data_IF_173275057839
#
_entry.id   IF_173275057839
#
_cell.length_a   1.000
_cell.length_b   1.000
_cell.length_c   1.000
_cell.angle_alpha   90.00
_cell.angle_beta   90.00
_cell.angle_gamma   90.00
#
_symmetry.space_group_name_H-M   'P 1'
#
loop_
_entity.id
_entity.type
_entity.pdbx_description
1 polymer ?
#
# COMPACT_ATOMS: atom_id res chain seq x y z
N UNK A 1 11.65 -3.89 1.28
CA UNK A 1 11.63 -2.46 1.98
C UNK A 1 9.94 -2.73 2.56
N UNK A 2 9.10 -2.66 3.90
CA UNK A 2 8.03 -2.86 4.44
C UNK A 2 7.60 -1.68 4.22
N UNK A 3 5.65 -2.13 4.55
CA UNK A 3 5.10 -0.60 4.48
C UNK A 3 5.13 -0.01 5.02
N UNK A 4 5.93 -0.01 6.67
CA UNK A 4 6.38 1.29 7.59
C UNK A 4 7.01 2.02 7.20
N UNK A 5 7.82 1.48 6.17
CA UNK A 5 9.07 2.22 5.75
C UNK A 5 8.44 3.22 4.35
N UNK A 6 7.65 3.24 3.68
CA UNK A 6 7.20 4.20 2.74
C UNK A 6 6.16 4.45 2.96
N UNK A 7 5.27 4.12 3.96
CA UNK A 7 3.85 4.90 4.38
C UNK A 7 3.88 5.82 5.08
N UNK A 8 5.11 6.77 5.93
CA UNK A 8 4.76 8.18 6.14
C UNK A 8 5.73 9.08 5.06
N UNK A 9 6.47 8.51 3.85
CA UNK A 9 6.64 8.80 2.86
C UNK A 9 5.49 9.47 1.28
N UNK A 10 4.28 8.48 1.75
CA UNK A 10 3.15 9.71 0.92
C UNK A 10 2.87 10.56 1.53
N UNK A 11 2.03 10.81 0.45
CA UNK A 11 1.34 12.48 0.68
C UNK A 11 -0.14 11.77 1.02
N UNK A 12 -0.65 13.02 1.55
CA UNK A 12 -2.09 12.93 2.97
C UNK A 12 -3.20 11.87 1.98
N UNK A 13 -3.32 12.36 0.55
CA UNK A 13 -4.48 12.10 -0.50
C UNK A 13 -4.30 10.14 -0.67
N UNK A 14 -3.05 10.03 -1.13
CA UNK A 14 -2.39 8.24 -1.09
C UNK A 14 -2.98 7.65 0.24
N UNK A 15 -2.72 8.35 1.27
CA UNK A 15 -2.68 7.65 2.67
C UNK A 15 -4.60 7.34 2.70
N UNK A 16 -4.70 8.25 2.62
CA UNK A 16 -6.64 8.83 2.64
C UNK A 16 -7.01 7.49 1.94
N UNK A 17 -6.34 7.57 0.50
CA UNK A 17 -7.13 6.13 -1.01
C UNK A 17 -6.93 5.13 -0.17
N UNK A 18 -5.55 4.79 0.45
CA UNK A 18 -5.51 3.40 0.79
C UNK A 18 -6.22 2.76 1.70
N UNK A 19 -6.49 3.96 3.02
CA UNK A 19 -7.19 3.33 4.29
C UNK A 19 -8.66 3.32 3.35
N UNK A 20 -9.34 4.20 2.47
CA UNK A 20 -10.60 3.37 2.27
C UNK A 20 -10.80 2.60 0.85
N UNK A 21 -9.58 1.83 0.63
CA UNK A 21 -9.39 0.98 -0.43
C UNK A 21 -8.76 0.21 -0.02
N UNK A 22 -8.27 -0.56 0.65
CA UNK A 22 -6.91 -0.87 0.99
C UNK A 22 -7.38 -2.70 0.40
N UNK A 23 -8.59 -2.87 0.27
CA UNK A 23 -8.91 -4.25 -0.35
C UNK A 23 -9.11 -4.25 -1.74
N UNK A 24 -8.83 -2.86 -2.64
CA UNK A 24 -9.23 -3.30 -4.05
C UNK A 24 -7.61 -3.50 -4.60
N UNK A 25 -7.65 -3.15 -6.00
CA UNK A 25 -7.07 -3.21 -6.68
C UNK A 25 -6.36 -1.84 -6.73
N UNK A 26 -4.77 -1.92 -6.44
CA UNK A 26 -4.15 -0.55 -6.58
C UNK A 26 -3.95 0.06 -8.05
N UNK A 27 -4.67 1.10 -8.24
CA UNK A 27 -4.61 2.09 -9.32
C UNK A 27 -3.48 2.45 -9.96
N UNK A 28 -2.54 2.47 -11.31
CA UNK A 28 -1.26 2.82 -11.53
C UNK A 28 -0.78 3.78 -10.78
N UNK A 29 -1.71 5.01 -10.27
CA UNK A 29 -1.29 6.44 -9.40
C UNK A 29 -0.98 6.03 -8.32
N UNK A 30 -1.87 5.38 -7.41
CA UNK A 30 -1.27 4.79 -6.55
C UNK A 30 -0.11 3.94 -6.02
N UNK A 31 0.42 3.11 -7.52
CA UNK A 31 1.44 2.37 -7.41
C UNK A 31 2.49 3.09 -7.41
N UNK A 32 2.23 4.00 -8.32
CA UNK A 32 3.39 5.66 -8.78
C UNK A 32 3.93 6.12 -7.23
N UNK A 33 2.79 6.37 -6.51
CA UNK A 33 3.22 6.68 -5.42
C UNK A 33 4.11 5.99 -4.52
N UNK A 34 3.76 5.33 -3.80
CA UNK A 34 4.31 3.87 -3.05
C UNK A 34 5.21 4.19 -3.91
N UNK A 35 5.41 3.48 -5.09
CA UNK A 35 7.39 3.83 -5.92
C UNK A 35 8.04 4.77 -5.92
N UNK A 36 7.77 5.70 -5.35
CA UNK A 36 7.98 7.34 -5.57
C UNK A 36 8.57 7.75 -3.77
N UNK A 37 7.84 7.04 -3.06
CA UNK A 37 8.03 6.76 -0.83
C UNK A 37 8.81 5.72 -0.72
N UNK A 38 9.72 5.35 -1.68
CA UNK A 38 10.36 4.10 -1.87
C UNK A 38 10.26 2.70 -1.59
N UNK A 39 9.23 2.59 -1.94
CA UNK A 39 8.39 1.40 -2.09
C UNK A 39 8.55 0.47 -3.20
N UNK A 40 8.38 -0.91 -3.15
CA UNK A 40 9.05 -1.30 -3.97
C UNK A 40 8.10 -2.58 -4.37
N UNK A 41 7.05 -2.23 -5.90
CA UNK A 41 6.22 -2.50 -6.03
C UNK A 41 6.32 -4.02 -6.77
N UNK A 42 7.06 -5.06 -6.48
CA UNK A 42 6.65 -6.22 -6.99
C UNK A 42 6.45 -7.65 -6.13
N UNK A 43 6.74 -8.21 -7.18
CA UNK A 43 6.11 -9.99 -5.91
C UNK A 43 6.71 -10.18 -5.08
N UNK A 44 8.17 -10.08 -4.47
CA UNK A 44 9.10 -10.07 -3.71
C UNK A 44 8.83 -9.39 -2.61
N UNK A 45 8.03 -8.81 -2.47
CA UNK A 45 7.58 -7.32 -1.27
C UNK A 45 6.23 -8.20 -0.68
N UNK A 46 6.75 -8.32 0.72
CA UNK A 46 5.91 -8.56 1.72
C UNK A 46 4.40 -8.17 1.60
N UNK A 47 4.19 -6.87 1.29
CA UNK A 47 2.87 -5.59 1.03
C UNK A 47 2.52 -6.20 -0.09
N UNK A 48 2.49 -7.06 -0.93
CA UNK A 48 1.88 -7.25 -2.31
C UNK A 48 1.79 -8.98 -2.27
N UNK A 49 0.20 -9.10 -2.47
CA UNK A 49 -0.88 -10.71 -2.44
C UNK A 49 -0.38 -10.90 -3.71
N UNK A 50 -0.58 -10.07 -4.83
CA UNK A 50 -0.76 -10.67 -6.23
C UNK A 50 -0.53 -9.26 -7.58
N UNK A 51 0.35 -9.27 -8.36
CA UNK A 51 0.33 -8.66 -9.37
C UNK A 51 -0.61 -9.15 -10.37
N UNK A 52 -1.54 -8.66 -11.13
CA UNK A 52 -2.67 -9.01 -12.02
C UNK A 52 -2.50 -8.13 -13.33
N UNK A 53 -3.67 -8.10 -14.28
CA UNK A 53 -3.93 -7.27 -15.07
C UNK A 53 -4.59 -5.82 -14.96
N UNK A 54 -5.38 -5.91 -13.80
CA UNK A 54 -6.54 -5.34 -13.25
C UNK A 54 -5.71 -4.60 -12.37
N UNK A 55 -4.47 -4.77 -12.06
CA UNK A 55 -3.39 -3.82 -10.80
C UNK A 55 -2.70 -4.60 -9.81
N UNK A 56 -2.16 -4.16 -8.85
CA UNK A 56 -1.49 -4.35 -7.68
C UNK A 56 -2.10 -5.19 -6.47
N UNK A 57 -2.44 -5.78 -5.75
CA UNK A 57 -3.23 -6.53 -4.44
C UNK A 57 -2.35 -6.09 -3.72
N UNK A 58 -2.63 -5.52 -2.19
CA UNK A 58 -2.39 -5.46 -0.86
C UNK A 58 -2.43 -7.07 -0.44
N UNK A 59 -1.52 -7.43 0.18
CA UNK A 59 -1.36 -8.69 0.97
C UNK A 59 -2.36 -8.17 2.28
N UNK A 60 -2.75 -9.38 2.66
CA UNK A 60 -3.64 -9.15 4.43
C UNK A 60 -2.81 -8.67 5.75
N UNK A 61 -1.67 -8.85 5.42
CA UNK A 61 -0.81 -8.32 6.47
C UNK A 61 -0.34 -6.78 6.38
N UNK A 62 -0.79 -6.45 4.92
CA UNK A 62 -0.56 -4.82 4.61
C UNK A 62 -1.62 -4.43 4.61
N UNK A 63 -2.97 -4.92 4.43
CA UNK A 63 -4.17 -4.54 4.71
C UNK A 63 -4.22 -4.38 6.36
N UNK A 64 -3.91 -5.12 6.98
CA UNK A 64 -4.26 -5.27 8.65
C UNK A 64 -3.59 -3.84 8.93
N UNK A 65 -2.29 -4.02 8.84
CA UNK A 65 -1.10 -2.83 8.97
C UNK A 65 -1.99 -1.32 8.75
N UNK A 66 -2.59 -1.22 7.23
CA UNK A 66 -2.86 0.27 6.80
C UNK A 66 -4.49 0.42 7.95
N UNK A 67 -5.11 -0.27 8.30
CA UNK A 67 -6.17 -0.62 9.57
C UNK A 67 -5.50 -0.24 10.78
N UNK A 68 -5.03 -0.49 10.72
CA UNK A 68 -4.11 -0.35 12.57
C UNK A 68 -3.39 1.16 12.45
N UNK A 69 -2.79 1.45 11.34
CA UNK A 69 -2.17 2.77 11.07
C UNK A 69 -3.26 3.68 11.22
N UNK A 70 -4.49 3.52 10.62
CA UNK A 70 -5.75 4.35 10.41
C UNK A 70 -5.95 4.90 11.56
N UNK A 71 -6.25 3.78 12.79
CA UNK A 71 -6.62 3.74 13.93
C UNK A 71 -5.56 4.56 15.16
N UNK A 72 -3.97 4.81 14.62
CA UNK A 72 -3.01 5.15 15.60
C UNK A 72 -2.80 3.99 16.58
N UNK A 73 -2.69 2.71 15.83
CA UNK A 73 -2.53 1.42 16.36
C UNK A 73 -1.33 0.95 16.70
N UNK A 74 -0.50 1.87 15.85
CA UNK A 74 0.98 1.33 15.44
C UNK A 74 2.25 2.53 15.16
#
# INVERSE_FOLDING_TARGET
MTIEQWWPNLNDATQAWLIAHNGEALPASVIAEIVAAGGVATSESTWVAEVGPDGLLLSDEAVDWIEAAANDEV
#
